data_IF_112871071586
#
_entry.id   IF_112871071586
#
_cell.length_a   1.000
_cell.length_b   1.000
_cell.length_c   1.000
_cell.angle_alpha   90.00
_cell.angle_beta   90.00
_cell.angle_gamma   90.00
#
_symmetry.space_group_name_H-M   'P 1'
#
loop_
_entity.id
_entity.type
_entity.pdbx_description
1 polymer ?
#
# COMPACT_ATOMS: atom_id res chain seq x y z
N UNK A 1 -11.83 -10.91 24.32
CA UNK A 1 -11.52 -10.02 23.56
C UNK A 1 -12.44 -9.70 22.93
N UNK A 2 -13.24 -8.11 22.94
CA UNK A 2 -14.07 -7.04 21.87
C UNK A 2 -13.45 -7.11 20.90
N UNK A 3 -14.44 -7.77 19.78
CA UNK A 3 -14.21 -8.01 18.27
C UNK A 3 -15.20 -6.48 17.41
N UNK A 4 -15.96 -5.74 18.66
CA UNK A 4 -16.78 -4.54 18.18
C UNK A 4 -15.77 -3.31 18.07
N UNK A 5 -16.25 -2.94 16.50
CA UNK A 5 -15.61 -1.17 16.36
C UNK A 5 -16.11 -0.54 17.46
N UNK A 6 -15.09 0.47 17.94
CA UNK A 6 -15.98 1.53 18.44
C UNK A 6 -16.24 2.58 18.01
N UNK A 7 -17.41 3.41 18.78
CA UNK A 7 -18.17 4.27 17.95
C UNK A 7 -17.33 5.66 17.02
N UNK A 8 -16.07 5.56 17.21
CA UNK A 8 -14.98 6.37 16.58
C UNK A 8 -14.76 5.29 15.19
N UNK A 9 -14.43 4.42 15.36
CA UNK A 9 -14.13 3.46 14.50
C UNK A 9 -14.79 3.20 13.59
N UNK A 10 -16.24 3.05 13.72
CA UNK A 10 -17.47 3.03 12.99
C UNK A 10 -17.83 4.10 12.35
N UNK A 11 -17.33 5.54 12.76
CA UNK A 11 -17.49 6.91 12.04
C UNK A 11 -16.76 7.07 10.98
N UNK A 12 -15.46 6.57 11.37
CA UNK A 12 -14.62 6.44 10.52
C UNK A 12 -14.95 5.57 8.89
N UNK A 13 -15.09 4.37 9.09
CA UNK A 13 -15.54 3.82 8.24
C UNK A 13 -16.85 4.05 7.48
N UNK A 14 -17.76 4.79 7.94
CA UNK A 14 -19.05 5.23 7.23
C UNK A 14 -18.73 6.68 6.53
N UNK A 15 -17.43 7.38 7.18
CA UNK A 15 -16.84 8.20 6.03
C UNK A 15 -16.42 8.14 4.94
N UNK A 16 -15.69 6.89 5.17
CA UNK A 16 -15.07 6.61 3.91
C UNK A 16 -15.59 6.15 3.24
N UNK A 17 -16.82 4.61 3.35
CA UNK A 17 -17.91 4.34 2.45
C UNK A 17 -18.86 5.32 1.70
N UNK A 18 -19.12 6.34 2.61
CA UNK A 18 -19.78 7.48 1.92
C UNK A 18 -19.36 8.24 0.83
N UNK A 19 -17.81 8.73 1.46
CA UNK A 19 -17.13 9.41 0.36
C UNK A 19 -16.84 8.15 -0.73
N UNK A 20 -16.62 6.90 -0.62
CA UNK A 20 -16.37 6.17 -2.14
C UNK A 20 -17.57 6.13 -2.73
N UNK A 21 -18.88 6.32 -2.07
CA UNK A 21 -19.99 6.04 -2.75
C UNK A 21 -20.32 7.26 -3.39
N UNK A 22 -19.96 7.97 -3.14
CA UNK A 22 -20.09 9.72 -3.86
C UNK A 22 -18.99 9.86 -4.64
N UNK A 23 -17.91 9.78 -4.53
CA UNK A 23 -16.57 10.16 -5.31
C UNK A 23 -15.83 9.20 -6.16
N UNK A 24 -16.04 8.11 -5.59
CA UNK A 24 -16.14 6.67 -6.75
C UNK A 24 -16.41 5.94 -7.07
N UNK A 25 -17.88 6.02 -7.92
CA UNK A 25 -18.29 5.16 -8.16
C UNK A 25 -18.07 4.36 -9.09
N UNK A 26 -18.84 3.26 -9.83
CA UNK A 26 -18.16 1.86 -10.22
C UNK A 26 -17.64 2.78 -11.82
N UNK A 27 -18.43 3.33 -12.06
CA UNK A 27 -18.04 4.35 -13.62
C UNK A 27 -16.97 5.58 -13.82
N UNK A 28 -16.51 5.81 -12.68
CA UNK A 28 -15.36 6.54 -11.90
C UNK A 28 -14.30 5.37 -12.65
N UNK A 29 -14.04 4.45 -11.47
CA UNK A 29 -12.84 3.50 -11.56
C UNK A 29 -12.49 3.00 -12.83
N UNK A 30 -13.93 2.24 -13.77
CA UNK A 30 -13.59 2.17 -15.22
C UNK A 30 -13.10 3.42 -16.19
N UNK A 31 -13.28 4.34 -15.87
CA UNK A 31 -12.63 5.74 -16.55
C UNK A 31 -11.41 5.65 -16.17
N UNK A 32 -10.79 5.68 -15.08
CA UNK A 32 -9.46 5.50 -14.62
C UNK A 32 -8.91 4.38 -15.25
N UNK A 33 -9.07 3.21 -15.00
CA UNK A 33 -8.95 1.52 -15.85
C UNK A 33 -8.31 2.04 -16.79
N UNK A 34 -9.55 2.74 -17.71
CA UNK A 34 -9.37 3.22 -19.14
C UNK A 34 -8.40 3.99 -19.87
N UNK A 35 -7.82 5.45 -19.03
CA UNK A 35 -7.34 6.48 -18.92
C UNK A 35 -5.71 5.86 -19.43
N UNK A 36 -5.76 4.48 -18.84
CA UNK A 36 -4.29 4.03 -18.20
C UNK A 36 -3.74 5.05 -17.17
N UNK A 37 -4.37 5.93 -16.54
CA UNK A 37 -3.90 6.72 -14.83
C UNK A 37 -3.07 6.22 -13.93
N UNK A 38 -4.16 4.83 -13.79
CA UNK A 38 -3.85 3.88 -12.67
C UNK A 38 -4.21 4.51 -11.48
N UNK A 39 -4.66 5.77 -11.75
CA UNK A 39 -5.13 6.52 -9.76
C UNK A 39 -5.73 8.15 -10.18
N UNK A 40 -6.50 8.61 -9.35
CA UNK A 40 -7.20 9.80 -10.00
C UNK A 40 -6.85 11.00 -8.78
N UNK A 41 -6.10 11.41 -9.25
CA UNK A 41 -5.35 13.34 -7.90
C UNK A 41 -6.35 13.97 -7.33
N UNK A 42 -7.55 13.71 -7.85
CA UNK A 42 -8.75 14.47 -7.48
C UNK A 42 -9.30 13.67 -5.87
N UNK A 43 -9.24 12.15 -6.12
CA UNK A 43 -9.81 11.12 -5.15
C UNK A 43 -8.59 11.65 -3.75
N UNK A 44 -7.44 11.46 -4.74
CA UNK A 44 -6.35 11.30 -3.46
C UNK A 44 -6.60 12.96 -2.57
N UNK A 45 -6.73 13.46 -3.36
CA UNK A 45 -7.06 14.79 -2.55
C UNK A 45 -7.95 14.87 -1.68
N UNK A 46 -9.12 13.94 -1.95
CA UNK A 46 -10.31 13.85 -1.06
C UNK A 46 -10.42 13.25 0.04
N UNK A 47 -9.22 12.25 -0.10
CA UNK A 47 -9.15 10.94 1.00
C UNK A 47 -8.06 11.92 2.24
N UNK A 48 -7.03 12.28 1.49
CA UNK A 48 -6.60 13.54 2.32
C UNK A 48 -7.06 14.31 3.17
N UNK A 49 -8.29 15.33 2.89
CA UNK A 49 -9.46 16.16 3.29
C UNK A 49 -9.92 15.36 4.38
N UNK A 50 -10.17 13.79 4.44
CA UNK A 50 -10.63 13.12 5.10
C UNK A 50 -9.64 12.51 6.07
N UNK A 51 -8.74 12.94 5.92
CA UNK A 51 -7.64 12.46 7.06
C UNK A 51 -6.88 11.12 6.68
N UNK A 52 -7.42 10.37 5.62
CA UNK A 52 -7.24 9.03 5.70
C UNK A 52 -5.36 8.97 5.43
N UNK A 53 -4.68 10.16 4.40
CA UNK A 53 -2.95 10.18 4.58
C UNK A 53 -2.63 10.05 6.08
N UNK A 54 -3.41 11.05 7.15
CA UNK A 54 -2.84 11.21 8.05
C UNK A 54 -3.15 10.35 9.35
N UNK A 55 -3.98 9.19 9.06
CA UNK A 55 -4.49 8.12 9.64
C UNK A 55 -3.25 7.60 10.80
N UNK A 56 -2.46 7.08 9.92
CA UNK A 56 -1.36 6.30 11.30
C UNK A 56 0.25 7.18 11.13
N UNK A 57 0.04 8.54 10.81
CA UNK A 57 1.04 9.54 11.12
C UNK A 57 1.30 9.71 12.27
N UNK A 58 2.37 10.05 13.05
CA UNK A 58 2.27 10.74 14.49
C UNK A 58 1.42 12.05 14.58
N UNK A 59 1.15 12.14 15.68
CA UNK A 59 0.10 13.75 16.26
C UNK A 59 0.98 15.10 16.14
N UNK A 60 2.07 14.33 16.72
CA UNK A 60 3.54 15.38 16.54
C UNK A 60 4.02 16.15 15.68
N UNK A 61 3.52 14.89 14.88
CA UNK A 61 3.60 15.11 13.00
C UNK A 61 2.72 16.01 11.91
N UNK A 62 1.30 16.53 12.59
CA UNK A 62 0.38 16.79 11.99
C UNK A 62 -0.82 15.34 11.89
N UNK A 63 -0.72 13.95 12.21
CA UNK A 63 -0.88 12.81 11.48
C UNK A 63 -2.27 13.30 12.90
N UNK A 64 -3.29 12.00 12.84
CA UNK A 64 -4.01 11.40 14.01
C UNK A 64 -3.49 10.60 14.66
N UNK A 65 -2.21 9.74 14.36
CA UNK A 65 -1.72 9.05 15.56
C UNK A 65 -2.40 7.39 15.70
N UNK A 66 -2.94 7.36 14.85
CA UNK A 66 -4.19 5.91 15.07
C UNK A 66 -3.39 4.58 14.83
N UNK A 67 -3.62 3.67 14.85
CA UNK A 67 -2.99 2.11 14.78
C UNK A 67 -3.64 1.42 13.89
N UNK A 68 -3.19 -0.44 13.87
CA UNK A 68 -3.45 -1.33 13.26
C UNK A 68 -4.72 -1.88 13.20
N UNK A 69 -5.65 -1.19 14.38
CA UNK A 69 -7.00 -1.74 14.00
C UNK A 69 -7.93 -0.77 12.95
N UNK A 70 -7.46 1.01 13.46
CA UNK A 70 -8.36 1.80 12.56
C UNK A 70 -7.73 1.65 11.04
N UNK A 71 -6.39 0.91 10.78
CA UNK A 71 -6.31 0.80 9.30
C UNK A 71 -6.73 -0.71 9.18
N UNK A 72 -7.24 -1.51 9.90
CA UNK A 72 -8.08 -3.06 9.48
C UNK A 72 -9.69 -1.65 9.08
N UNK A 73 -10.31 -1.21 9.82
CA UNK A 73 -11.35 -0.61 9.36
C UNK A 73 -11.24 0.39 8.16
N UNK A 74 -10.49 0.78 7.79
CA UNK A 74 -9.97 1.54 6.75
C UNK A 74 -10.16 0.83 5.54
N UNK A 75 -9.30 -0.19 5.44
CA UNK A 75 -9.02 -0.94 4.22
C UNK A 75 -10.65 -1.88 3.85
N UNK A 76 -11.15 -2.41 5.38
CA UNK A 76 -12.74 -2.78 5.14
C UNK A 76 -13.24 -1.62 4.17
N UNK A 77 -13.48 -0.49 4.81
CA UNK A 77 -14.35 0.19 3.58
C UNK A 77 -13.66 0.56 2.44
N UNK A 78 -12.42 0.18 2.35
CA UNK A 78 -11.70 0.61 0.94
C UNK A 78 -12.24 -0.26 -0.33
N UNK A 79 -12.47 -1.90 0.56
CA UNK A 79 -11.92 -2.80 -0.46
C UNK A 79 -13.47 -3.06 -1.65
N UNK A 80 -14.78 -2.54 -1.15
CA UNK A 80 -16.08 -2.91 -2.01
C UNK A 80 -15.84 -1.62 -2.97
N UNK A 81 -15.01 -0.83 -3.32
CA UNK A 81 -14.43 0.26 -3.96
C UNK A 81 -13.58 -0.15 -5.16
N UNK A 82 -12.78 -0.63 -4.95
CA UNK A 82 -11.55 -0.93 -5.41
C UNK A 82 -10.57 0.29 -5.74
N UNK A 83 -10.66 0.87 -4.63
CA UNK A 83 -9.77 2.25 -4.63
C UNK A 83 -8.15 2.20 -5.23
N UNK A 84 -7.84 2.44 -6.44
CA UNK A 84 -6.58 2.94 -7.07
C UNK A 84 -5.39 3.67 -6.71
N UNK A 85 -6.03 4.32 -5.74
CA UNK A 85 -5.57 5.23 -4.77
C UNK A 85 -3.97 4.84 -3.70
N UNK A 86 -3.06 5.40 -3.50
CA UNK A 86 -1.84 4.36 -3.22
C UNK A 86 -2.25 4.73 -1.33
N UNK A 87 -3.08 4.09 -0.84
CA UNK A 87 -3.62 3.39 0.77
C UNK A 87 -2.79 2.63 0.90
N UNK A 88 -2.73 1.90 0.60
CA UNK A 88 -1.87 1.05 1.34
C UNK A 88 -0.32 0.91 1.08
N UNK A 89 -0.04 1.12 -0.09
CA UNK A 89 1.35 1.64 -0.22
C UNK A 89 2.07 2.84 0.15
N UNK A 90 1.24 3.73 0.43
CA UNK A 90 1.94 4.63 0.76
C UNK A 90 1.39 5.41 2.48
N UNK A 91 0.06 5.17 2.76
CA UNK A 91 -1.02 5.97 3.58
C UNK A 91 -0.36 4.53 4.93
N UNK A 92 -0.47 3.24 4.37
CA UNK A 92 0.12 2.24 5.55
C UNK A 92 1.39 1.67 5.55
N UNK A 93 1.88 1.09 4.19
CA UNK A 93 3.24 0.84 4.55
C UNK A 93 4.22 1.43 4.71
N UNK A 94 4.54 2.55 3.79
CA UNK A 94 5.50 3.61 3.97
C UNK A 94 5.64 4.31 5.05
N UNK A 95 3.73 4.63 5.62
CA UNK A 95 3.85 5.63 7.08
C UNK A 95 4.64 4.15 7.72
N UNK A 96 3.92 2.98 8.25
CA UNK A 96 4.79 2.45 8.90
C UNK A 96 5.55 2.07 9.10
N UNK A 97 6.46 1.94 8.42
CA UNK A 97 8.58 2.14 8.29
C UNK A 97 8.88 3.37 8.19
N UNK A 98 8.32 4.35 7.77
CA UNK A 98 8.88 5.75 8.35
C UNK A 98 8.72 6.12 9.99
N UNK A 99 7.66 5.84 10.45
CA UNK A 99 7.61 5.94 11.63
C UNK A 99 8.26 5.53 12.53
N UNK A 100 9.07 4.42 12.33
CA UNK A 100 10.03 3.91 13.74
C UNK A 100 11.34 4.38 13.67
N UNK A 101 11.63 5.62 12.24
CA UNK A 101 12.56 6.65 12.56
C UNK A 101 12.38 7.99 12.58
N UNK A 102 11.11 8.25 13.57
CA UNK A 102 10.21 9.65 13.31
C UNK A 102 11.04 10.83 14.08
N UNK A 103 12.23 10.31 15.04
CA UNK A 103 13.24 11.21 15.26
C UNK A 103 13.72 11.64 14.60
N UNK A 104 14.21 11.32 13.63
CA UNK A 104 15.16 11.43 12.60
C UNK A 104 14.73 13.00 11.68
N UNK A 105 15.25 13.59 10.99
CA UNK A 105 14.82 14.96 10.74
C UNK A 105 13.96 14.54 9.25
N UNK A 106 14.69 13.79 8.14
CA UNK A 106 13.78 13.91 6.95
C UNK A 106 12.85 12.62 7.32
N UNK A 107 12.65 11.32 8.00
CA UNK A 107 11.46 11.10 8.26
C UNK A 107 10.07 11.97 8.24
N UNK A 108 10.92 12.49 9.28
CA UNK A 108 9.74 13.41 10.47
C UNK A 108 8.90 14.39 9.19
N UNK A 109 9.79 15.27 8.34
CA UNK A 109 9.36 16.01 7.29
C UNK A 109 8.42 15.18 6.23
N UNK A 110 9.14 14.05 5.93
CA UNK A 110 8.31 13.13 4.72
C UNK A 110 6.62 12.72 5.29
N UNK A 111 6.63 12.53 6.68
CA UNK A 111 5.78 11.80 7.22
C UNK A 111 4.96 13.03 7.79
N UNK A 112 5.46 14.30 7.43
CA UNK A 112 4.17 15.23 7.83
C UNK A 112 3.45 15.87 6.77
N UNK A 113 4.19 15.44 5.42
CA UNK A 113 4.14 16.16 4.14
C UNK A 113 3.02 14.92 3.39
N UNK A 114 3.46 13.33 3.63
CA UNK A 114 2.25 12.65 3.61
C UNK A 114 1.24 12.85 4.49
N UNK A 115 1.25 13.17 5.73
CA UNK A 115 -0.25 13.51 6.44
C UNK A 115 -1.02 14.62 5.42
N UNK A 116 -0.80 15.91 4.89
CA UNK A 116 -1.08 16.39 4.06
C UNK A 116 -1.77 16.09 2.85
N UNK A 117 -1.37 14.66 2.15
CA UNK A 117 -1.42 14.08 0.90
C UNK A 117 -0.30 14.55 -0.19
N UNK A 118 0.13 15.67 0.40
CA UNK A 118 1.13 16.46 -0.68
C UNK A 118 2.14 15.36 -0.88
N UNK A 119 2.82 14.62 -0.73
CA UNK A 119 3.94 13.58 -0.40
C UNK A 119 3.26 12.11 -0.85
N UNK A 120 3.96 11.24 -1.21
CA UNK A 120 3.42 9.94 -1.72
C UNK A 120 4.49 9.33 -1.50
N UNK A 121 5.07 8.70 -0.80
CA UNK A 121 6.51 7.23 -1.12
C UNK A 121 5.88 6.36 -1.02
N UNK A 122 6.67 4.93 -1.74
CA UNK A 122 6.71 3.80 -1.69
C UNK A 122 7.92 3.14 -1.39
N UNK A 123 7.82 1.88 -1.03
CA UNK A 123 8.80 0.75 -0.79
C UNK A 123 9.30 -0.03 -1.65
N UNK A 124 10.61 0.12 -2.29
CA UNK A 124 11.26 -0.55 -3.52
C UNK A 124 11.70 -1.32 -2.31
N UNK A 125 11.42 -3.00 -1.74
CA UNK A 125 12.23 -3.73 -1.79
C UNK A 125 12.78 -5.16 -2.38
N UNK A 126 11.39 -5.80 -2.91
CA UNK A 126 11.41 -7.33 -3.73
C UNK A 126 12.23 -6.82 -5.02
N UNK A 127 12.80 -8.12 -5.47
CA UNK A 127 13.97 -8.08 -6.24
C UNK A 127 13.17 -9.06 -7.30
N UNK A 128 13.69 -9.27 -8.67
CA UNK A 128 13.11 -10.45 -9.48
C UNK A 128 13.36 -11.19 -8.98
N UNK A 129 14.52 -11.90 -8.17
CA UNK A 129 15.11 -13.41 -7.68
C UNK A 129 14.88 -13.67 -6.39
N UNK A 130 14.37 -12.27 -5.22
CA UNK A 130 13.70 -12.58 -4.18
C UNK A 130 12.44 -12.90 -4.01
N UNK A 131 11.67 -13.12 -5.15
CA UNK A 131 10.50 -13.75 -5.23
C UNK A 131 9.48 -12.65 -3.54
N UNK A 132 9.41 -13.58 -3.15
CA UNK A 132 8.79 -12.92 -1.26
C UNK A 132 10.00 -12.96 0.22
N UNK A 133 10.92 -13.60 -0.21
CA UNK A 133 11.78 -14.05 0.36
C UNK A 133 12.16 -12.43 0.96
N UNK A 134 12.24 -11.82 1.76
CA UNK A 134 12.50 -10.34 2.69
C UNK A 134 14.31 -10.39 3.03
N UNK A 135 14.61 -11.49 2.91
CA UNK A 135 16.30 -11.21 3.45
C UNK A 135 16.63 -11.06 2.48
N UNK A 136 16.23 -11.48 0.96
CA UNK A 136 17.24 -11.83 -0.42
C UNK A 136 16.95 -10.30 -1.22
N UNK A 137 18.19 -9.49 -0.67
CA UNK A 137 18.91 -8.44 -1.75
C UNK A 137 19.80 -8.55 -1.94
N UNK A 138 20.02 -8.02 -3.86
CA UNK A 138 21.44 -8.26 -4.24
C UNK A 138 21.77 -7.03 -4.50
N UNK A 139 20.52 -5.59 -4.85
CA UNK A 139 20.84 -4.21 -4.76
C UNK A 139 21.64 -3.46 -4.37
N UNK A 140 22.72 -2.89 -4.60
CA UNK A 140 24.12 -2.89 -3.51
C UNK A 140 24.39 -1.50 -3.48
N UNK A 141 24.53 -1.15 -2.19
CA UNK A 141 24.86 0.07 -1.94
C UNK A 141 26.69 0.21 -1.39
N UNK A 142 27.56 0.45 -2.13
CA UNK A 142 28.68 1.09 -2.01
C UNK A 142 29.04 2.34 -1.17
N UNK A 143 29.73 2.50 -0.40
CA UNK A 143 30.31 3.90 0.13
C UNK A 143 31.01 4.33 -0.43
N UNK A 144 30.71 5.49 -0.74
CA UNK A 144 31.25 6.34 -2.14
C UNK A 144 31.51 8.44 -1.12
N UNK A 145 32.66 8.41 -1.13
CA UNK A 145 32.98 9.57 -0.39
C UNK A 145 32.29 10.32 0.97
N UNK A 146 32.15 10.91 1.34
CA UNK A 146 30.69 11.20 2.36
C UNK A 146 29.33 10.69 2.31
N UNK A 147 28.67 9.69 1.25
CA UNK A 147 27.54 8.99 1.05
C UNK A 147 27.86 7.64 0.14
N UNK A 148 26.73 7.55 -0.16
CA UNK A 148 26.82 5.91 -0.96
C UNK A 148 26.12 6.40 -2.71
N UNK A 149 26.25 5.14 -2.89
CA UNK A 149 26.76 4.80 -4.34
C UNK A 149 25.31 3.62 -4.30
N UNK A 150 24.21 3.33 -5.52
CA UNK A 150 23.25 2.14 -5.35
C UNK A 150 23.33 2.00 -6.48
N UNK A 151 23.46 0.45 -6.99
CA UNK A 151 23.17 -0.06 -8.36
C UNK A 151 22.09 -1.21 -7.83
N UNK A 152 21.35 -1.67 -8.77
CA UNK A 152 20.88 -2.58 -8.75
C UNK A 152 19.47 -2.30 -8.98
N UNK A 153 18.38 -3.24 -8.88
CA UNK A 153 16.86 -3.71 -9.41
C UNK A 153 16.01 -4.18 -8.54
N UNK A 154 14.93 -3.01 -8.39
CA UNK A 154 13.45 -3.53 -7.97
C UNK A 154 12.71 -3.61 -8.71
N UNK A 155 11.74 -5.09 -8.53
CA UNK A 155 10.29 -5.27 -9.59
C UNK A 155 9.55 -4.72 -9.01
N UNK A 156 8.33 -4.46 -9.22
CA UNK A 156 6.96 -4.62 -8.97
C UNK A 156 6.50 -3.48 -8.19
N UNK A 157 7.34 -2.99 -8.02
CA UNK A 157 7.42 -1.42 -6.86
C UNK A 157 5.92 -1.05 -7.02
N UNK A 158 4.75 -0.94 -6.51
CA UNK A 158 3.54 -0.54 -6.23
C UNK A 158 3.31 1.23 -6.23
N UNK A 159 2.81 1.88 -6.94
CA UNK A 159 3.16 3.25 -6.96
C UNK A 159 4.28 3.76 -7.15
N UNK A 160 5.10 3.12 -7.59
CA UNK A 160 6.77 3.90 -7.92
C UNK A 160 6.87 5.23 -8.51
N UNK A 161 5.67 5.06 -9.89
CA UNK A 161 5.47 6.31 -10.70
C UNK A 161 4.68 7.57 -10.00
N UNK A 162 4.25 7.12 -9.01
CA UNK A 162 3.12 8.27 -8.22
C UNK A 162 4.34 8.76 -7.35
N UNK A 163 4.84 7.61 -6.63
CA UNK A 163 6.11 8.55 -5.50
C UNK A 163 6.75 9.27 -5.43
N UNK A 164 7.20 10.32 -4.50
CA UNK A 164 8.37 11.29 -4.64
C UNK A 164 9.08 10.76 -3.92
N UNK A 165 9.59 9.79 -2.88
CA UNK A 165 10.16 9.42 -2.37
C UNK A 165 10.53 7.30 -2.43
N UNK A 166 11.33 7.04 -3.29
CA UNK A 166 11.37 5.57 -3.12
C UNK A 166 12.49 5.21 -1.62
N UNK A 167 11.52 4.61 -0.54
CA UNK A 167 12.41 3.95 0.41
C UNK A 167 12.95 2.50 -0.31
N UNK A 168 14.48 2.49 -0.17
CA UNK A 168 15.20 1.79 -0.88
C UNK A 168 16.13 1.27 -0.31
N UNK A 169 15.62 -0.27 0.00
CA UNK A 169 16.53 -1.31 0.64
C UNK A 169 17.80 -1.49 -0.10
N UNK A 170 18.78 -1.94 0.19
CA UNK A 170 20.33 -1.91 -0.67
C UNK A 170 20.74 -2.70 -0.22
N UNK A 171 21.89 -3.56 0.04
CA UNK A 171 23.07 -4.10 0.62
C UNK A 171 24.13 -3.75 0.63
N UNK A 172 24.97 -3.02 1.92
CA UNK A 172 25.72 -2.24 2.29
C UNK A 172 26.87 -3.44 2.46
N UNK A 173 26.81 -4.77 3.12
CA UNK A 173 27.94 -5.86 3.50
C UNK A 173 26.99 -7.35 2.84
N UNK A 174 28.07 -8.25 3.30
CA UNK A 174 27.95 -9.79 3.14
C UNK A 174 26.85 -10.34 1.94
N UNK A 175 26.33 -11.35 1.81
CA UNK A 175 25.49 -11.96 0.82
C UNK A 175 24.19 -11.38 0.36
N UNK A 176 23.64 -12.19 -0.69
CA UNK A 176 22.45 -11.84 -0.66
C UNK A 176 21.55 -11.82 0.07
N UNK A 177 21.14 -13.20 0.80
CA UNK A 177 21.06 -13.80 2.00
C UNK A 177 20.91 -12.98 3.40
N UNK A 178 22.06 -12.12 3.68
CA UNK A 178 22.17 -12.02 5.43
C UNK A 178 21.63 -11.26 5.45
N UNK A 179 20.95 -11.74 6.95
CA UNK A 179 20.11 -10.30 7.33
C UNK A 179 20.77 -8.82 7.71
N UNK A 180 22.35 -9.09 7.73
CA UNK A 180 22.90 -8.32 8.60
C UNK A 180 23.15 -7.10 7.74
N UNK A 181 23.38 -7.02 6.58
CA UNK A 181 23.63 -6.46 5.53
C UNK A 181 23.24 -5.57 4.56
N UNK A 182 21.40 -5.35 4.86
CA UNK A 182 20.49 -4.93 4.46
C UNK A 182 20.70 -3.40 5.26
N UNK A 183 20.90 -2.13 4.07
CA UNK A 183 20.41 -0.61 4.40
C UNK A 183 19.43 -0.10 3.64
N UNK A 184 18.68 0.99 4.87
CA UNK A 184 17.27 1.55 4.02
C UNK A 184 17.65 3.13 3.53
N UNK A 185 17.65 3.49 2.23
CA UNK A 185 17.88 4.63 2.07
C UNK A 185 16.29 5.82 1.43
N UNK A 186 16.39 6.60 1.67
CA UNK A 186 15.77 7.57 1.25
C UNK A 186 15.69 7.84 -0.26
N UNK A 187 15.24 7.67 -1.48
CA UNK A 187 15.50 8.15 -2.63
C UNK A 187 14.56 9.29 -3.48
N UNK A 188 14.98 10.53 -3.34
CA UNK A 188 14.11 11.51 -3.87
C UNK A 188 13.95 10.85 -5.33
N UNK A 189 12.42 11.44 -6.11
CA UNK A 189 12.37 11.05 -7.20
C UNK A 189 12.98 12.34 -8.07
N UNK A 190 13.96 11.48 -9.54
CA UNK A 190 14.26 12.39 -10.17
C UNK A 190 15.79 12.83 -9.82
N UNK A 191 16.61 11.61 -8.92
CA UNK A 191 17.80 11.26 -8.77
C UNK A 191 18.65 10.61 -9.94
N UNK A 192 19.66 11.46 -9.99
CA UNK A 192 20.21 10.93 -11.52
C UNK A 192 20.66 9.15 -11.03
N UNK A 193 20.63 8.49 -12.20
CA UNK A 193 20.53 7.05 -12.33
C UNK A 193 19.39 6.67 -11.83
N UNK A 194 18.49 6.86 -11.18
CA UNK A 194 17.04 6.18 -10.79
C UNK A 194 16.22 6.34 -12.59
N UNK A 195 15.82 5.23 -12.73
CA UNK A 195 14.77 4.79 -13.80
C UNK A 195 13.84 3.88 -13.41
N UNK A 196 12.34 4.24 -13.58
CA UNK A 196 11.33 3.78 -13.72
C UNK A 196 10.62 3.04 -14.47
N UNK A 197 10.49 1.66 -14.75
CA UNK A 197 9.69 1.22 -16.59
C UNK A 197 8.11 0.73 -15.95
N UNK A 198 7.53 1.97 -15.92
CA UNK A 198 6.01 1.82 -15.61
C UNK A 198 5.32 0.69 -16.05
N UNK A 199 4.26 0.00 -15.55
CA UNK A 199 3.28 -0.49 -16.07
C UNK A 199 1.96 -0.24 -15.34
N UNK A 200 1.30 -1.15 -15.47
CA UNK A 200 -0.19 -1.71 -15.58
C UNK A 200 -0.23 -3.07 -14.73
N UNK A 201 -0.98 -3.41 -13.63
CA UNK A 201 -1.41 -4.58 -12.84
C UNK A 201 -2.17 -5.01 -13.48
N UNK A 202 -2.59 -6.40 -13.00
CA UNK A 202 -4.27 -6.55 -13.58
C UNK A 202 -5.50 -6.18 -12.94
N UNK A 203 -4.98 -5.78 -11.56
CA UNK A 203 -6.50 -4.84 -11.54
C UNK A 203 -6.38 -3.58 -11.72
N UNK A 204 -5.50 -2.89 -12.55
CA UNK A 204 -5.45 -1.49 -13.13
C UNK A 204 -5.00 -0.24 -12.31
N UNK A 205 -3.55 -1.17 -10.90
CA UNK A 205 -3.20 0.02 -10.41
C UNK A 205 -2.04 0.32 -11.11
N UNK A 206 -0.95 1.21 -10.93
CA UNK A 206 0.20 1.63 -11.50
C UNK A 206 1.41 0.91 -10.64
N UNK A 207 2.56 -0.09 -11.59
CA UNK A 207 3.80 -0.47 -10.46
C UNK A 207 4.75 -0.04 -12.01
N UNK A 208 6.03 0.03 -11.18
CA UNK A 208 6.97 0.21 -11.52
C UNK A 208 8.25 -1.23 -11.48
N UNK A 209 9.46 -1.49 -12.12
CA UNK A 209 10.50 -1.77 -12.50
C UNK A 209 11.38 -0.91 -11.67
N UNK A 210 12.00 -0.78 -10.95
CA UNK A 210 13.08 0.51 -10.67
C UNK A 210 14.43 0.11 -11.17
N UNK A 211 14.71 0.12 -11.70
CA UNK A 211 16.50 0.39 -12.17
C UNK A 211 17.44 1.49 -11.55
N UNK A 212 18.67 1.02 -10.94
CA UNK A 212 19.42 1.93 -10.12
C UNK A 212 21.25 2.21 -10.72
N UNK A 213 21.15 3.07 -10.72
CA UNK A 213 22.50 2.68 -12.03
C UNK A 213 23.23 4.09 -11.51
N UNK A 214 24.47 3.84 -10.85
CA UNK A 214 25.15 4.91 -9.90
C UNK A 214 24.97 6.04 -9.03
N UNK A 215 23.29 5.60 -8.45
CA UNK A 215 23.03 6.93 -8.04
C UNK A 215 23.07 6.66 -6.61
N UNK A 216 23.82 8.27 -6.69
CA UNK A 216 24.36 8.91 -5.57
C UNK A 216 23.83 9.55 -4.40
N UNK A 217 24.18 9.71 -3.35
CA UNK A 217 23.14 9.85 -2.08
C UNK A 217 23.67 10.08 -1.26
N UNK A 218 23.65 11.31 -0.26
CA UNK A 218 24.36 11.61 0.72
C UNK A 218 24.25 10.78 2.36
N UNK A 219 25.02 11.21 3.10
CA UNK A 219 25.01 9.77 3.91
C UNK A 219 23.82 10.02 5.11
N UNK A 220 23.19 11.02 4.85
CA UNK A 220 22.03 11.45 5.80
C UNK A 220 20.91 11.09 4.56
N UNK A 221 20.66 10.41 3.88
CA UNK A 221 19.46 9.62 2.60
C UNK A 221 19.79 7.96 3.66
N UNK A 222 20.85 7.83 4.50
CA UNK A 222 20.68 6.51 4.84
C UNK A 222 19.93 6.55 6.14
N UNK A 223 18.36 5.71 5.91
CA UNK A 223 17.40 5.37 7.17
C UNK A 223 18.30 4.44 8.58
N UNK A 224 18.43 3.16 8.21
CA UNK A 224 18.51 2.16 9.09
C UNK A 224 19.99 1.33 8.25
N UNK A 225 20.49 0.69 9.01
CA UNK A 225 21.17 -0.41 8.64
C UNK A 225 21.52 -1.88 9.43
N UNK A 226 21.70 -2.90 8.70
CA UNK A 226 21.58 -4.11 9.82
C UNK A 226 20.62 -4.64 10.25
N UNK A 227 20.36 -5.46 11.26
CA UNK A 227 19.11 -6.28 11.80
C UNK A 227 17.79 -4.91 11.62
N UNK A 228 18.61 -3.83 11.99
CA UNK A 228 17.04 -2.80 12.30
C UNK A 228 16.26 -2.44 11.17
N UNK A 229 17.32 -2.36 9.84
CA UNK A 229 17.25 -2.25 9.03
C UNK A 229 16.08 -3.12 8.28
N UNK A 230 16.06 -4.42 8.34
CA UNK A 230 15.47 -5.64 7.88
C UNK A 230 14.22 -5.77 8.91
N UNK A 231 14.45 -5.63 10.34
CA UNK A 231 13.21 -5.55 11.40
C UNK A 231 12.08 -4.33 10.85
N UNK A 232 12.83 -3.51 10.31
CA UNK A 232 11.56 -2.12 9.96
C UNK A 232 10.92 -2.47 8.39
N UNK A 233 11.57 -3.24 7.77
CA UNK A 233 11.04 -3.78 6.59
C UNK A 233 10.11 -5.02 6.73
N UNK A 234 10.59 -5.78 7.49
CA UNK A 234 9.47 -6.66 8.16
C UNK A 234 7.99 -6.66 8.57
N UNK A 235 8.35 -5.89 9.53
CA UNK A 235 6.93 -4.51 10.43
C UNK A 235 6.74 -3.99 9.84
N UNK A 236 7.08 -2.95 8.58
CA UNK A 236 6.08 -2.14 8.07
C UNK A 236 5.26 -3.19 6.66
N UNK A 237 5.82 -4.61 6.03
CA UNK A 237 5.13 -5.70 5.36
C UNK A 237 3.89 -6.62 6.05
N UNK A 238 4.32 -6.86 7.41
CA UNK A 238 3.57 -7.60 8.55
C UNK A 238 1.90 -6.31 8.79
N UNK A 239 1.99 -5.18 8.92
CA UNK A 239 1.21 -4.44 8.98
C UNK A 239 0.53 -3.83 7.69
N UNK A 240 0.82 -4.05 6.51
CA UNK A 240 0.44 -3.74 5.29
C UNK A 240 -0.43 -5.35 4.78
N UNK A 241 0.51 -6.26 5.07
CA UNK A 241 -0.93 -7.69 4.93
C UNK A 241 -1.49 -7.41 5.69
N UNK A 242 -1.43 -7.48 6.78
CA UNK A 242 -2.82 -7.07 7.82
C UNK A 242 -3.83 -6.06 7.14
N UNK A 243 -3.64 -4.89 6.41
CA UNK A 243 -4.32 -3.87 6.05
C UNK A 243 -4.79 -4.62 4.47
N UNK A 244 -4.23 -5.69 3.63
CA UNK A 244 -4.62 -6.68 2.51
C UNK A 244 -5.36 -7.30 2.84
N UNK A 245 -5.28 -8.11 3.85
CA UNK A 245 -6.11 -8.85 4.30
C UNK A 245 -7.71 -8.64 4.29
N UNK A 246 -7.59 -7.48 5.39
CA UNK A 246 -8.81 -6.78 5.57
C UNK A 246 -9.49 -6.24 3.94
N UNK A 247 -8.99 -5.94 3.30
CA UNK A 247 -9.56 -5.29 2.27
C UNK A 247 -10.19 -6.09 1.70
N UNK A 248 -9.16 -7.86 1.31
CA UNK A 248 -9.68 -8.83 0.70
C UNK A 248 -10.82 -9.56 1.32
N UNK A 249 -10.98 -9.65 2.35
CA UNK A 249 -12.41 -9.76 2.90
C UNK A 249 -13.66 -9.15 2.97
N UNK A 250 -13.67 -7.75 3.30
CA UNK A 250 -14.57 -6.65 2.20
C UNK A 250 -15.17 -7.20 1.03
N UNK A 251 -14.05 -7.16 0.16
CA UNK A 251 -14.06 -7.39 -1.06
C UNK A 251 -14.60 -8.46 -1.49
N UNK A 252 -14.69 -9.81 -0.75
CA UNK A 252 -15.33 -11.28 -0.44
C UNK A 252 -16.62 -11.30 -0.23
N UNK A 253 -16.90 -10.20 0.79
CA UNK A 253 -18.16 -9.86 1.63
C UNK A 253 -19.10 -9.03 0.19
N UNK A 254 -18.75 -8.44 -0.35
CA UNK A 254 -19.29 -7.28 -1.11
C UNK A 254 -19.41 -8.33 -2.32
N UNK A 255 -18.78 -9.07 -3.06
CA UNK A 255 -18.59 -10.11 -4.38
C UNK A 255 -20.11 -11.28 -3.56
N UNK A 256 -19.76 -11.37 -2.30
CA UNK A 256 -21.39 -12.28 -2.20
C UNK A 256 -22.68 -11.22 -1.84
N UNK A 257 -22.29 -10.23 -1.56
CA UNK A 257 -24.05 -9.31 -1.68
C UNK A 257 -24.71 -9.26 -2.90
N UNK A 258 -23.49 -9.04 -3.81
CA UNK A 258 -23.42 -8.47 -5.64
C UNK A 258 -24.01 -9.74 -6.28
N UNK A 259 -23.91 -10.83 -5.42
CA UNK A 259 -23.64 -12.41 -6.30
C UNK A 259 -25.54 -12.60 -5.38
N UNK A 260 -25.92 -12.40 -4.21
CA UNK A 260 -27.08 -12.76 -3.74
C UNK A 260 -28.03 -11.89 -4.58
N UNK A 261 -28.31 -10.87 -4.58
CA UNK A 261 -29.05 -9.59 -5.18
C UNK A 261 -28.88 -10.17 -6.89
N UNK A 262 -28.05 -10.74 -7.63
CA UNK A 262 -28.31 -11.13 -9.22
C UNK A 262 -28.78 -12.24 -8.84
N UNK A 263 -28.75 -13.45 -7.95
CA UNK A 263 -29.25 -14.60 -7.92
C UNK A 263 -30.75 -14.13 -7.39
N UNK A 264 -31.59 -13.32 -6.80
CA UNK A 264 -32.53 -13.15 -6.80
C UNK A 264 -33.58 -12.35 -7.80
N UNK A 265 -32.77 -11.28 -8.32
CA UNK A 265 -33.49 -10.50 -9.68
C UNK A 265 -33.22 -11.27 -11.01
N UNK A 266 -32.33 -12.26 -10.81
CA UNK A 266 -32.35 -13.05 -12.60
C UNK A 266 -33.11 -13.93 -12.30
N UNK A 267 -34.11 -13.88 -13.55
CA UNK A 267 -35.22 -14.36 -14.07
C UNK A 267 -34.66 -15.83 -14.95
N UNK A 268 -35.00 -17.11 -15.27
CA UNK A 268 -34.65 -18.45 -15.99
C UNK A 268 -35.45 -19.49 -15.59
N UNK A 269 -36.24 -20.35 -16.10
CA UNK A 269 -37.07 -21.27 -16.18
C UNK A 269 -38.24 -21.04 -15.19
N UNK A 270 -38.84 -19.78 -15.33
CA UNK A 270 -39.86 -19.06 -14.96
C UNK A 270 -39.57 -18.65 -13.21
N UNK A 271 -38.60 -18.49 -12.88
CA UNK A 271 -38.34 -18.32 -11.41
C UNK A 271 -37.18 -17.56 -11.37
N UNK A 272 -37.02 -17.02 -10.04
CA UNK A 272 -35.61 -16.37 -9.94
C UNK A 272 -34.56 -17.41 -10.30
N UNK A 273 -33.37 -17.52 -10.51
CA UNK A 273 -32.54 -18.29 -10.29
C UNK A 273 -31.83 -18.78 -8.49
N UNK A 274 -31.82 -17.90 -8.09
CA UNK A 274 -31.27 -18.74 -6.84
C UNK A 274 -32.48 -19.64 -5.71
N UNK A 275 -33.56 -19.51 -6.69
CA UNK A 275 -34.56 -20.94 -5.63
C UNK A 275 -33.42 -22.41 -6.27
N UNK A 276 -32.35 -22.55 -7.17
CA UNK A 276 -31.88 -23.17 -7.75
C UNK A 276 -30.98 -23.68 -6.31
N UNK A 277 -31.22 -25.07 -6.11
CA UNK A 277 -30.21 -25.76 -5.04
C UNK A 277 -28.51 -25.24 -5.07
N UNK A 278 -28.31 -25.67 -6.39
CA UNK A 278 -26.90 -25.68 -6.75
C UNK A 278 -26.18 -24.16 -6.59
N UNK A 279 -26.91 -23.00 -6.53
CA UNK A 279 -26.62 -21.77 -6.60
C UNK A 279 -26.73 -21.38 -5.21
N UNK A 280 -27.41 -22.10 -4.32
CA UNK A 280 -27.73 -21.45 -3.10
C UNK A 280 -26.52 -22.04 -2.16
N UNK A 281 -26.10 -23.59 -2.25
CA UNK A 281 -24.55 -24.69 -1.70
C UNK A 281 -23.78 -23.37 -2.40
N UNK A 282 -23.76 -23.04 -3.89
CA UNK A 282 -22.53 -22.47 -3.93
C UNK A 282 -21.87 -20.86 -2.86
N UNK A 283 -23.31 -20.18 -2.86
CA UNK A 283 -23.16 -19.07 -1.85
C UNK A 283 -23.11 -19.25 -0.29
N UNK A 284 -23.56 -20.46 -0.10
CA UNK A 284 -23.31 -21.07 1.30
C UNK A 284 -21.54 -21.24 1.48
N UNK A 285 -20.98 -21.86 0.48
CA UNK A 285 -19.43 -22.29 0.65
C UNK A 285 -18.83 -20.92 0.58
N UNK A 286 -19.45 -19.79 -0.35
CA UNK A 286 -18.74 -18.48 -0.32
C UNK A 286 -18.78 -17.66 1.36
N UNK A 287 -19.93 -17.68 1.72
CA UNK A 287 -19.78 -17.56 2.76
C UNK A 287 -19.26 -18.10 4.24
N UNK A 288 -19.31 -19.67 3.92
CA UNK A 288 -18.05 -20.52 5.08
C UNK A 288 -16.65 -19.76 4.86
N UNK A 289 -16.23 -19.69 3.40
CA UNK A 289 -14.92 -19.07 3.36
C UNK A 289 -14.59 -17.25 3.54
N UNK A 290 -15.59 -16.81 3.71
CA UNK A 290 -15.57 -15.30 3.99
C UNK A 290 -15.14 -15.68 5.83
N UNK A 291 -15.83 -16.56 6.59
CA UNK A 291 -15.86 -16.85 7.68
C UNK A 291 -14.45 -17.36 8.34
#
# INVERSE_FOLDING_TARGET
>A
MDFELSDDQRQLREAIEAFAAKEYPFDRLRAVKRSGAGWDPAVWRGLAELGITALNVPTSLGGLGYGPTETLALMEACGPSLLLEPILTSAVIATALLRQFESDAAPAELLSAMATGDRIAALAHFEPQSRFDVTWVETRAAAAGEGFRLDGHKAVVAHAGLADVLIVSARAAGEAEDPDGISLFLVPRGTSGLELSEFLTVDGQRAADVTLKDVRLPGAARLAAGRDALAAVESALDVGLAALCAEGVSVMQATIHATVDYLNTRQQFGQPIGRFQALQHRVADMTVHLE
#
